data_IF_191612735868
#
_entry.id   IF_191612735868
#
_cell.length_a   1.000
_cell.length_b   1.000
_cell.length_c   1.000
_cell.angle_alpha   90.00
_cell.angle_beta   90.00
_cell.angle_gamma   90.00
#
_symmetry.space_group_name_H-M   'P 1'
#
loop_
_entity.id
_entity.type
_entity.pdbx_description
1 polymer ?
#
# COMPACT_ATOMS: atom_id res chain seq x y z
N UNK A 1 0.32 7.71 22.06
CA UNK A 1 -1.39 7.10 22.05
C UNK A 1 -2.01 6.31 22.29
N UNK A 2 -1.96 5.87 20.51
CA UNK A 2 -1.90 4.30 19.92
C UNK A 2 -0.73 3.04 21.03
N UNK A 3 -0.01 3.35 20.84
CA UNK A 3 1.33 2.66 21.79
C UNK A 3 0.81 2.38 22.95
N UNK A 4 -0.03 3.46 23.76
CA UNK A 4 -0.34 3.32 25.15
C UNK A 4 -1.40 2.90 25.46
N UNK A 5 -2.01 2.05 24.53
CA UNK A 5 -3.11 1.60 25.01
C UNK A 5 -4.39 2.11 25.14
N UNK A 6 -4.07 3.58 24.52
CA UNK A 6 -5.37 4.47 24.58
C UNK A 6 -6.66 4.22 23.88
N UNK A 7 -7.95 3.63 24.34
CA UNK A 7 -8.82 3.09 24.01
C UNK A 7 -9.65 3.88 22.74
N UNK A 8 -9.67 5.05 22.63
CA UNK A 8 -9.79 5.90 21.52
C UNK A 8 -9.31 5.76 20.35
N UNK A 9 -7.62 6.05 20.57
CA UNK A 9 -6.67 5.86 19.41
C UNK A 9 -6.65 4.40 18.74
N UNK A 10 -6.46 3.28 19.62
CA UNK A 10 -7.01 2.16 19.22
C UNK A 10 -8.02 1.82 18.57
N UNK A 11 -9.46 2.64 18.76
CA UNK A 11 -10.38 2.30 17.99
C UNK A 11 -9.89 2.80 16.70
N UNK A 12 -9.78 4.02 16.85
CA UNK A 12 -9.35 4.77 15.27
C UNK A 12 -8.91 3.87 14.21
N UNK A 13 -7.63 3.70 15.18
CA UNK A 13 -6.19 2.34 14.02
C UNK A 13 -7.28 1.79 13.45
N UNK A 14 -8.37 0.59 14.50
CA UNK A 14 -8.87 -0.60 14.13
C UNK A 14 -9.54 -0.03 12.59
N UNK A 15 -10.65 1.36 12.72
CA UNK A 15 -11.09 1.52 11.93
C UNK A 15 -10.04 2.24 10.65
N UNK A 16 -8.80 2.82 10.71
CA UNK A 16 -8.60 2.77 9.91
C UNK A 16 -7.18 1.66 8.84
N UNK A 17 -7.43 0.22 9.36
CA UNK A 17 -7.10 -1.06 9.24
C UNK A 17 -8.14 -1.52 8.17
N UNK A 18 -9.12 -1.34 9.11
CA UNK A 18 -10.90 -2.03 8.53
C UNK A 18 -10.82 -1.29 6.79
N UNK A 19 -10.76 -0.14 6.12
CA UNK A 19 -10.94 0.59 5.56
C UNK A 19 -10.11 0.25 4.70
N UNK A 20 -8.18 0.34 4.73
CA UNK A 20 -7.15 0.16 4.12
C UNK A 20 -7.50 -1.33 3.81
N UNK A 21 -8.13 -2.39 4.62
CA UNK A 21 -8.51 -3.79 3.92
C UNK A 21 -9.33 -3.92 2.91
N UNK A 22 -10.34 -2.97 3.08
CA UNK A 22 -11.23 -3.05 2.00
C UNK A 22 -10.84 -2.24 0.84
N UNK A 23 -10.32 -1.06 1.20
CA UNK A 23 -10.06 -0.63 -0.49
C UNK A 23 -8.97 -1.55 -1.33
N UNK A 24 -7.92 -1.74 -0.22
CA UNK A 24 -7.18 -2.89 -1.17
C UNK A 24 -7.64 -4.17 -1.64
N UNK A 25 -8.92 -4.56 -0.96
CA UNK A 25 -9.89 -5.78 -1.60
C UNK A 25 -10.44 -6.03 -3.26
N UNK A 26 -11.08 -4.52 -2.90
CA UNK A 26 -11.56 -3.96 -4.29
C UNK A 26 -10.57 -3.26 -5.44
N UNK A 27 -9.33 -3.19 -5.09
CA UNK A 27 -8.23 -2.88 -6.22
C UNK A 27 -7.75 -4.48 -6.27
N UNK A 28 -7.56 -5.08 -5.89
CA UNK A 28 -7.14 -6.55 -5.82
C UNK A 28 -8.10 -7.12 -6.63
N UNK A 29 -9.31 -7.30 -6.08
CA UNK A 29 -10.22 -7.85 -7.09
C UNK A 29 -10.51 -7.21 -7.97
N UNK A 30 -10.61 -5.97 -8.94
CA UNK A 30 -10.19 -5.67 -10.07
C UNK A 30 -9.20 -5.50 -10.71
N UNK A 31 -7.80 -5.37 -10.71
CA UNK A 31 -6.95 -5.28 -10.90
C UNK A 31 -6.10 -6.60 -11.37
N UNK A 32 -6.50 -7.52 -10.07
CA UNK A 32 -5.40 -8.57 -10.18
C UNK A 32 -4.13 -8.21 -10.17
N UNK A 33 -3.53 -7.77 -9.19
CA UNK A 33 -1.93 -6.56 -9.33
C UNK A 33 -1.35 -8.28 -8.30
N UNK A 34 0.29 -8.03 -8.69
CA UNK A 34 1.06 -8.66 -8.39
C UNK A 34 1.62 -8.14 -7.04
N UNK A 35 1.58 -7.22 -6.91
CA UNK A 35 1.56 -6.33 -5.53
C UNK A 35 0.79 -5.05 -5.33
N UNK A 36 0.56 -4.76 -4.10
CA UNK A 36 0.43 -3.52 -3.78
C UNK A 36 1.21 -2.83 -2.38
N UNK A 37 1.84 -1.80 -2.89
CA UNK A 37 2.89 -0.83 -1.88
C UNK A 37 2.38 0.21 -1.60
N UNK A 38 2.43 0.07 -0.01
CA UNK A 38 2.03 0.82 0.77
C UNK A 38 3.32 2.46 1.45
N UNK A 39 2.61 3.79 0.98
CA UNK A 39 4.00 4.40 0.90
C UNK A 39 3.53 5.29 1.58
N UNK A 40 4.16 6.92 1.47
CA UNK A 40 3.53 8.10 2.71
C UNK A 40 4.17 7.75 3.88
N UNK A 41 4.01 9.53 4.20
CA UNK A 41 3.99 9.41 5.76
C UNK A 41 3.01 8.74 6.62
N UNK A 42 2.02 8.32 6.53
CA UNK A 42 1.14 7.69 7.09
C UNK A 42 2.08 6.37 7.11
N UNK A 43 2.10 5.58 5.87
CA UNK A 43 2.73 4.49 5.95
C UNK A 43 4.70 4.34 6.44
N UNK A 44 4.61 5.12 7.47
CA UNK A 44 6.13 4.88 8.09
C UNK A 44 5.80 4.24 9.50
N UNK A 45 5.01 5.03 10.36
CA UNK A 45 4.54 4.27 11.49
C UNK A 45 3.47 2.93 11.36
N UNK A 46 2.73 3.20 10.41
CA UNK A 46 1.72 2.18 9.98
C UNK A 46 1.89 0.77 9.92
N UNK A 47 3.51 0.69 8.87
CA UNK A 47 3.69 -0.51 8.00
C UNK A 47 3.89 -1.38 8.78
N UNK A 48 3.86 -1.23 10.27
CA UNK A 48 3.28 -2.93 11.30
C UNK A 48 1.77 -2.89 11.61
N UNK A 49 1.16 -2.42 10.69
CA UNK A 49 -0.02 -3.15 10.28
C UNK A 49 -0.57 -3.81 8.92
N UNK A 50 0.53 -3.55 7.95
CA UNK A 50 -0.04 -4.17 6.68
C UNK A 50 -0.14 -5.84 6.74
N UNK A 51 0.17 -6.60 7.42
CA UNK A 51 -0.49 -7.73 7.98
C UNK A 51 -2.01 -7.86 7.72
N UNK A 52 -2.24 -6.85 8.92
CA UNK A 52 -3.37 -6.91 9.26
C UNK A 52 -4.64 -6.30 8.61
N UNK A 53 -3.98 -5.30 7.91
CA UNK A 53 -4.60 -4.76 6.74
C UNK A 53 -4.70 -5.95 5.34
N UNK A 54 -4.00 -6.82 5.03
CA UNK A 54 -4.13 -8.44 3.88
C UNK A 54 -5.10 -9.05 4.59
N UNK A 55 -4.97 -9.24 5.95
CA UNK A 55 -5.92 -10.26 6.46
C UNK A 55 -7.95 -9.66 6.49
N UNK A 56 -7.24 -8.20 6.57
CA UNK A 56 -8.93 -7.55 6.46
C UNK A 56 -9.56 -7.66 4.94
N UNK A 57 -8.24 -7.78 4.00
CA UNK A 57 -8.31 -7.61 2.94
C UNK A 57 -9.29 -8.85 1.87
N UNK A 58 -8.81 -9.99 2.58
CA UNK A 58 -8.90 -11.37 2.66
C UNK A 58 -9.94 -11.95 2.95
N UNK A 59 -10.71 -11.02 3.21
CA UNK A 59 -12.24 -11.11 3.87
C UNK A 59 -13.66 -10.79 2.63
N UNK A 60 -12.90 -9.59 1.84
CA UNK A 60 -13.54 -9.16 0.91
C UNK A 60 -13.29 -9.58 -1.05
N UNK A 61 -11.95 -9.56 -0.88
CA UNK A 61 -10.93 -9.43 -2.09
C UNK A 61 -11.74 -11.15 -3.00
N UNK A 62 -11.50 -10.55 -4.06
CA UNK A 62 -11.87 -12.36 -5.43
C UNK A 62 -10.54 -12.81 -4.36
N UNK A 63 -11.29 -14.29 -4.59
CA UNK A 63 -10.54 -15.29 -3.71
C UNK A 63 -9.15 -16.06 -4.39
N UNK A 64 -8.99 -15.71 -5.63
CA UNK A 64 -7.82 -16.19 -6.80
C UNK A 64 -6.81 -15.12 -6.67
N UNK A 65 -6.57 -13.69 -6.83
CA UNK A 65 -6.57 -12.71 -6.66
C UNK A 65 -5.73 -12.27 -5.75
N UNK A 66 -6.26 -12.28 -4.59
CA UNK A 66 -5.94 -12.37 -3.34
C UNK A 66 -4.33 -12.96 -2.40
N UNK A 67 -4.69 -14.14 -2.98
CA UNK A 67 -3.84 -15.58 -3.06
C UNK A 67 -2.63 -14.89 -3.43
N UNK A 68 -2.64 -14.32 -4.98
CA UNK A 68 -1.38 -13.92 -5.87
C UNK A 68 -0.67 -12.49 -5.30
N UNK A 69 -1.44 -11.75 -4.69
CA UNK A 69 -1.19 -10.55 -4.70
C UNK A 69 0.20 -10.45 -3.11
N UNK A 70 1.20 -9.67 -3.00
CA UNK A 70 1.92 -9.36 -2.41
C UNK A 70 1.52 -7.95 -1.59
N UNK A 71 1.51 -7.81 -0.22
CA UNK A 71 1.27 -6.23 0.27
C UNK A 71 2.40 -5.83 1.06
N UNK A 72 3.43 -4.99 -0.09
CA UNK A 72 4.65 -5.02 0.74
C UNK A 72 5.06 -2.81 1.21
N UNK A 73 5.90 -2.43 2.07
CA UNK A 73 6.04 -1.32 2.43
C UNK A 73 6.92 -0.74 1.32
N UNK A 74 6.78 0.76 1.07
CA UNK A 74 7.55 1.37 0.45
C UNK A 74 8.98 1.92 0.61
N UNK A 75 9.96 1.16 -0.38
CA UNK A 75 11.53 0.76 -0.18
C UNK A 75 12.10 2.71 -0.52
N UNK A 76 11.34 3.31 -1.28
CA UNK A 76 11.84 4.67 -1.11
C UNK A 76 12.14 5.61 0.09
N UNK A 77 10.73 5.90 0.69
CA UNK A 77 10.68 6.58 1.74
C UNK A 77 9.91 8.25 0.86
N UNK A 78 10.73 8.82 1.31
CA UNK A 78 10.35 10.53 0.93
C UNK A 78 11.33 10.95 -0.12
N UNK A 79 11.77 9.76 -0.92
CA UNK A 79 12.63 10.02 -2.22
C UNK A 79 11.87 9.56 -3.14
N UNK A 80 10.50 8.72 -3.26
CA UNK A 80 10.43 8.23 -4.40
C UNK A 80 9.43 9.02 -5.14
N UNK A 81 9.18 10.56 -5.05
CA UNK A 81 8.30 11.08 -6.76
C UNK A 81 9.78 11.89 -7.07
N UNK A 82 11.17 11.97 -6.62
CA UNK A 82 12.10 12.36 -7.35
C UNK A 82 12.64 11.19 -8.13
N UNK A 83 12.81 10.02 -7.53
CA UNK A 83 12.85 8.55 -8.28
C UNK A 83 12.19 8.73 -9.60
N UNK A 84 10.84 8.50 -9.40
CA UNK A 84 9.67 8.94 -10.53
C UNK A 84 9.96 9.67 -11.09
N UNK A 85 10.01 10.74 -11.29
CA UNK A 85 10.29 12.14 -11.70
C UNK A 85 11.74 11.75 -12.86
N UNK A 86 12.77 11.53 -12.35
CA UNK A 86 14.05 11.12 -12.64
C UNK A 86 14.27 10.07 -13.94
N UNK A 87 13.20 8.75 -13.60
CA UNK A 87 12.91 7.71 -14.82
C UNK A 87 11.97 8.05 -15.89
N UNK A 88 11.08 9.03 -15.39
CA UNK A 88 10.37 9.62 -16.38
C UNK A 88 11.58 10.72 -17.88
N UNK A 89 11.96 11.65 -16.90
CA UNK A 89 12.94 12.65 -17.56
C UNK A 89 14.11 11.62 -18.67
N UNK A 90 14.44 10.38 -17.80
CA UNK A 90 15.58 9.53 -18.60
C UNK A 90 14.75 8.63 -19.93
N UNK A 91 13.40 8.22 -20.20
CA UNK A 91 13.16 7.74 -20.82
C UNK A 91 12.55 8.52 -22.01
N UNK A 92 12.12 9.98 -22.07
CA UNK A 92 12.33 11.22 -23.10
C UNK A 92 13.71 11.64 -24.12
N UNK A 93 14.66 10.65 -23.66
CA UNK A 93 15.76 10.59 -24.78
C UNK A 93 16.08 9.09 -25.44
N UNK A 94 15.44 8.01 -25.08
CA UNK A 94 15.66 7.22 -25.96
C UNK A 94 14.48 6.98 -27.43
N UNK A 95 13.45 8.07 -27.45
CA UNK A 95 13.15 7.75 -29.06
C UNK A 95 13.38 9.03 -29.90
N UNK A 96 14.33 9.41 -29.68
CA UNK A 96 15.25 10.41 -30.83
C UNK A 96 16.26 9.47 -31.65
N UNK A 97 16.03 8.95 -32.49
CA UNK A 97 16.41 7.76 -33.17
C UNK A 97 17.01 8.78 -34.24
N UNK A 98 18.64 8.44 -34.33
CA UNK A 98 19.06 8.69 -35.46
C UNK A 98 19.19 7.37 -36.73
#
# INVERSE_FOLDING_TARGET
AYNMNNPQACTIVEKAIKCWGQATANLVSLLNPEMIIFGGGVFGPAIRFIDRIYQEACQWAQPISIKQVQFLPSALGDVVALYGAAYLAKGEREEIHD
#
